data_IF_832302170433
#
_entry.id   IF_832302170433
#
_cell.length_a   1.000
_cell.length_b   1.000
_cell.length_c   1.000
_cell.angle_alpha   90.00
_cell.angle_beta   90.00
_cell.angle_gamma   90.00
#
_symmetry.space_group_name_H-M   'P 1'
#
loop_
_entity.id
_entity.type
_entity.pdbx_description
1 polymer ?
#
# COMPACT_ATOMS: atom_id res chain seq x y z
N UNK A 1 17.63 12.68 26.04
CA UNK A 1 16.36 12.88 25.52
C UNK A 1 16.75 12.63 24.07
N UNK A 2 16.13 11.56 23.77
CA UNK A 2 15.88 11.26 22.19
C UNK A 2 15.01 12.19 21.78
N UNK A 3 15.59 13.06 20.80
CA UNK A 3 14.52 13.84 19.61
C UNK A 3 13.73 12.72 18.48
N UNK A 4 12.49 12.60 19.13
CA UNK A 4 11.67 12.02 18.17
C UNK A 4 11.66 12.84 16.56
N UNK A 5 12.73 12.03 15.41
CA UNK A 5 12.71 12.74 14.47
C UNK A 5 11.56 12.23 13.76
N UNK A 6 10.52 13.15 13.38
CA UNK A 6 9.06 12.72 12.91
C UNK A 6 9.34 13.05 11.88
N UNK A 7 9.82 12.24 10.65
CA UNK A 7 10.01 12.12 9.30
C UNK A 7 8.71 12.85 8.92
N UNK A 8 8.59 13.87 8.53
CA UNK A 8 7.29 14.38 7.72
C UNK A 8 6.67 13.31 6.80
N UNK A 9 5.59 13.29 7.34
CA UNK A 9 4.78 12.50 5.63
C UNK A 9 5.52 12.96 4.69
N UNK A 10 4.97 11.42 3.77
CA UNK A 10 5.40 12.04 2.05
C UNK A 10 4.54 12.99 1.93
N UNK A 11 5.12 13.79 0.69
CA UNK A 11 4.01 14.85 0.11
C UNK A 11 2.49 13.93 -0.21
N UNK A 12 1.65 14.24 0.15
CA UNK A 12 0.24 13.58 -0.41
C UNK A 12 0.16 14.22 -1.70
N UNK A 13 -0.10 12.95 -2.17
CA UNK A 13 -0.20 13.04 -4.07
C UNK A 13 -1.24 13.65 -4.24
N UNK A 14 -0.93 14.26 -5.72
CA UNK A 14 -2.39 15.36 -6.40
C UNK A 14 -2.82 14.66 -7.10
N UNK A 15 -2.77 13.37 -7.79
CA UNK A 15 -3.24 12.63 -8.43
C UNK A 15 -4.90 12.72 -8.75
N UNK A 16 -5.44 12.88 -9.74
CA UNK A 16 -6.76 13.31 -9.86
C UNK A 16 -7.64 12.46 -9.36
N UNK A 17 -7.21 10.85 -10.06
CA UNK A 17 -7.85 9.75 -9.17
C UNK A 17 -7.41 9.74 -7.53
N UNK A 18 -8.56 9.53 -7.34
CA UNK A 18 -8.91 9.02 -5.33
C UNK A 18 -8.15 7.53 -5.29
N UNK A 19 -8.10 6.91 -6.14
CA UNK A 19 -7.57 5.55 -5.94
C UNK A 19 -6.01 5.35 -6.20
N UNK A 20 -5.70 6.01 -6.90
CA UNK A 20 -4.41 6.03 -7.14
C UNK A 20 -3.88 6.95 -5.71
N UNK A 21 -3.99 8.20 -5.30
CA UNK A 21 -3.57 8.85 -4.39
C UNK A 21 -3.53 7.95 -3.12
N UNK A 22 -4.30 7.15 -2.77
CA UNK A 22 -4.36 6.00 -1.77
C UNK A 22 -3.15 5.02 -1.70
N UNK A 23 -2.88 4.34 -3.37
CA UNK A 23 -1.98 3.42 -3.51
C UNK A 23 -0.13 4.08 -3.65
N UNK A 24 -0.33 5.49 -3.78
CA UNK A 24 0.15 6.13 -4.49
C UNK A 24 1.13 6.35 -2.65
N UNK A 25 0.24 7.07 -1.75
CA UNK A 25 0.03 7.74 -0.36
C UNK A 25 0.94 6.48 0.36
N UNK A 26 0.20 4.72 0.14
CA UNK A 26 0.79 3.72 1.20
C UNK A 26 2.06 3.07 0.59
N UNK A 27 2.82 3.31 -1.06
CA UNK A 27 3.48 2.57 -1.64
C UNK A 27 4.90 3.89 -1.02
N UNK A 28 4.61 5.24 -0.67
CA UNK A 28 5.48 6.22 -0.54
C UNK A 28 5.67 5.27 1.01
N UNK A 29 5.10 5.80 1.61
CA UNK A 29 4.91 5.51 3.42
C UNK A 29 5.84 4.25 3.33
N UNK A 30 5.41 3.25 2.59
CA UNK A 30 6.30 1.78 2.69
C UNK A 30 8.11 2.07 2.26
N UNK A 31 8.16 3.02 1.61
CA UNK A 31 9.47 3.14 1.08
C UNK A 31 9.81 4.15 1.87
N UNK A 32 9.61 5.06 2.45
CA UNK A 32 10.08 5.98 3.28
C UNK A 32 10.31 5.88 4.85
N UNK A 33 8.76 4.86 4.90
CA UNK A 33 9.01 4.07 6.40
C UNK A 33 9.79 2.92 6.80
N UNK A 34 10.17 2.67 5.73
CA UNK A 34 10.47 0.80 5.67
C UNK A 34 10.32 -0.18 6.67
N UNK A 35 8.84 -0.08 5.81
CA UNK A 35 7.48 -0.67 6.47
C UNK A 35 7.96 -2.77 6.29
N UNK A 36 8.50 -2.89 7.34
CA UNK A 36 9.15 -4.15 7.42
C UNK A 36 7.88 -5.08 6.50
N UNK A 37 9.15 -5.85 5.42
CA UNK A 37 8.62 -7.02 4.67
C UNK A 37 9.64 -8.25 4.63
N UNK A 38 9.09 -9.19 4.55
CA UNK A 38 10.17 -10.13 4.83
C UNK A 38 10.73 -10.64 3.48
N UNK A 39 11.71 -10.97 3.44
CA UNK A 39 13.23 -11.16 2.46
C UNK A 39 13.37 -9.83 1.76
N UNK A 40 12.35 -8.85 1.90
CA UNK A 40 13.02 -7.19 0.97
C UNK A 40 14.15 -6.73 1.34
N UNK A 41 14.99 -6.55 0.24
CA UNK A 41 16.70 -6.14 0.99
C UNK A 41 15.81 -4.05 0.39
N UNK A 42 17.22 -3.41 0.11
CA UNK A 42 17.13 -1.64 -0.06
C UNK A 42 16.80 -1.46 -1.55
N UNK A 43 16.60 -2.49 -2.46
CA UNK A 43 16.81 -2.39 -3.81
C UNK A 43 14.84 -2.71 -4.36
N UNK A 44 14.63 -3.46 -3.22
CA UNK A 44 12.87 -3.95 -3.38
C UNK A 44 12.20 -2.25 -2.24
N UNK A 45 12.69 -1.39 -1.75
CA UNK A 45 12.34 -0.94 -1.07
C UNK A 45 12.31 0.61 -2.02
N UNK A 46 13.50 0.27 -3.32
CA UNK A 46 13.74 1.75 -4.03
C UNK A 46 12.79 1.00 -5.28
N UNK A 47 12.53 0.10 -5.48
CA UNK A 47 11.61 -0.35 -6.97
C UNK A 47 10.00 0.21 -6.30
N UNK A 48 9.81 -0.41 -5.02
CA UNK A 48 8.51 0.69 -4.89
C UNK A 48 8.34 2.29 -5.15
N UNK A 49 9.16 3.07 -4.47
CA UNK A 49 9.04 4.22 -4.71
C UNK A 49 9.29 4.46 -6.25
N UNK A 50 9.92 3.74 -7.51
CA UNK A 50 9.83 3.87 -8.40
C UNK A 50 8.19 3.73 -8.81
N UNK A 51 7.52 2.61 -8.13
CA UNK A 51 6.33 2.36 -8.62
C UNK A 51 5.56 3.43 -8.23
N UNK A 52 5.53 4.07 -6.95
CA UNK A 52 4.87 5.02 -6.38
C UNK A 52 4.82 6.43 -7.39
N UNK A 53 5.82 6.60 -7.74
CA UNK A 53 6.20 8.14 -8.77
C UNK A 53 5.68 7.76 -10.32
N UNK A 54 5.81 6.39 -10.84
CA UNK A 54 5.23 6.44 -12.07
C UNK A 54 3.56 6.14 -11.64
N UNK A 55 2.89 5.45 -10.85
CA UNK A 55 1.42 5.61 -10.40
C UNK A 55 1.18 6.39 -10.61
N UNK A 56 1.73 7.89 -9.64
CA UNK A 56 1.55 9.52 -9.55
C UNK A 56 1.76 10.18 -10.46
N UNK A 57 2.93 9.57 -11.70
CA UNK A 57 2.91 10.48 -12.63
C UNK A 57 2.06 10.09 -13.86
N UNK A 58 1.48 9.38 -13.25
CA UNK A 58 -0.01 8.38 -14.79
C UNK A 58 1.18 8.10 -15.59
N UNK A 59 2.58 7.67 -15.68
CA UNK A 59 3.52 6.72 -17.01
C UNK A 59 2.91 4.76 -16.12
N UNK A 60 2.25 4.67 -15.17
CA UNK A 60 1.90 3.40 -14.95
C UNK A 60 0.17 3.71 -14.77
N UNK A 61 -0.52 2.82 -15.01
CA UNK A 61 -2.18 3.09 -14.91
C UNK A 61 -2.39 2.02 -13.45
N UNK A 62 -3.00 2.39 -12.62
CA UNK A 62 -3.79 1.25 -11.51
C UNK A 62 -4.19 0.12 -12.32
N UNK A 63 -5.06 0.38 -13.56
CA UNK A 63 -5.69 -0.61 -13.96
C UNK A 63 -4.24 -1.96 -14.67
N UNK A 64 -2.96 -1.50 -15.00
CA UNK A 64 -1.84 -2.23 -15.17
C UNK A 64 -1.51 -2.95 -13.78
N UNK A 65 -1.78 -2.24 -12.65
CA UNK A 65 -1.01 -3.24 -11.27
C UNK A 65 -2.37 -3.31 -10.48
N UNK A 66 -3.68 -3.41 -11.18
CA UNK A 66 -4.86 -3.99 -9.88
C UNK A 66 -5.51 -5.59 -10.66
N UNK A 67 -5.30 -6.49 -9.97
CA UNK A 67 -5.74 -7.75 -10.14
C UNK A 67 -6.46 -8.07 -11.74
N UNK A 68 -6.27 -8.29 -12.57
CA UNK A 68 -6.97 -8.55 -13.80
C UNK A 68 -8.13 -10.14 -13.75
N UNK A 69 -8.83 -10.50 -12.83
CA UNK A 69 -9.47 -12.08 -12.67
C UNK A 69 -8.92 -12.85 -13.01
N UNK A 70 -9.29 -14.27 -12.81
CA UNK A 70 -8.99 -15.93 -13.05
C UNK A 70 -8.16 -15.89 -14.01
N UNK A 71 -7.31 -16.39 -14.05
CA UNK A 71 -6.74 -16.80 -15.41
C UNK A 71 -5.58 -15.76 -16.26
N UNK A 72 -5.72 -14.66 -15.11
CA UNK A 72 -4.64 -13.47 -15.63
C UNK A 72 -2.97 -14.22 -14.71
N UNK A 73 -2.06 -14.03 -15.93
CA UNK A 73 -0.90 -13.91 -14.80
C UNK A 73 -0.73 -12.70 -14.03
N UNK A 74 0.22 -12.81 -12.60
CA UNK A 74 0.46 -11.43 -11.64
C UNK A 74 1.90 -11.49 -12.38
N UNK A 75 2.18 -10.27 -12.52
CA UNK A 75 3.14 -8.84 -12.85
C UNK A 75 3.75 -9.24 -11.77
N UNK A 76 5.22 -9.08 -11.98
CA UNK A 76 6.04 -8.77 -10.82
C UNK A 76 6.13 -7.13 -9.95
N UNK A 77 5.34 -5.80 -10.66
CA UNK A 77 4.66 -4.79 -10.18
C UNK A 77 3.40 -5.40 -9.06
N UNK A 78 3.21 -6.17 -9.57
CA UNK A 78 1.14 -6.63 -9.22
C UNK A 78 1.64 -7.12 -7.63
N UNK A 79 2.74 -8.02 -7.29
CA UNK A 79 3.02 -8.78 -6.30
C UNK A 79 3.91 -7.56 -5.56
N UNK A 80 4.73 -6.93 -5.81
CA UNK A 80 5.38 -5.99 -5.21
C UNK A 80 4.12 -5.12 -4.47
N UNK A 81 3.21 -4.60 -5.19
CA UNK A 81 2.45 -3.07 -4.86
C UNK A 81 1.32 -4.05 -3.81
N UNK A 82 1.17 -5.13 -3.95
CA UNK A 82 0.26 -5.70 -2.98
C UNK A 82 0.86 -5.97 -2.23
N UNK A 83 1.83 -6.63 -2.04
CA UNK A 83 2.58 -7.11 -0.79
C UNK A 83 3.08 -5.71 0.41
N UNK A 84 3.64 -4.52 -0.48
CA UNK A 84 3.80 -3.16 0.13
C UNK A 84 2.26 -2.94 0.87
N UNK A 85 1.24 -2.95 0.16
CA UNK A 85 0.09 -2.27 0.22
C UNK A 85 -0.61 -2.88 2.00
N UNK A 86 -0.04 -4.71 1.72
CA UNK A 86 -0.60 -5.00 2.45
C UNK A 86 -0.04 -4.73 3.92
N UNK A 87 1.44 -5.22 4.22
CA UNK A 87 2.71 -4.61 5.36
C UNK A 87 2.25 -3.23 5.91
N UNK A 88 1.72 -2.25 4.99
CA UNK A 88 1.65 -0.88 5.37
C UNK A 88 0.40 -1.25 6.35
N UNK A 89 -1.04 -2.16 6.13
CA UNK A 89 -2.24 -2.21 6.20
C UNK A 89 -2.31 -2.91 7.56
N UNK A 90 -1.12 -3.83 7.62
CA UNK A 90 -0.63 -4.48 9.41
C UNK A 90 -0.22 -3.72 10.24
N UNK A 91 1.15 -2.67 9.66
CA UNK A 91 1.72 -2.01 10.55
C UNK A 91 0.17 -1.12 11.19
N UNK A 92 -0.41 -0.21 10.31
CA UNK A 92 -1.50 0.61 10.68
C UNK A 92 -2.37 -0.20 11.64
N UNK A 93 -2.94 -1.25 11.50
CA UNK A 93 -3.60 -2.07 12.27
C UNK A 93 -2.92 -2.12 14.21
N UNK A 94 -1.87 -2.57 13.56
CA UNK A 94 -0.82 -2.38 15.16
C UNK A 94 -0.57 -1.71 15.91
N UNK A 95 -0.31 -0.26 14.96
CA UNK A 95 -0.31 1.20 15.63
C UNK A 95 -1.64 1.36 16.41
N UNK A 96 -3.02 1.20 16.01
CA UNK A 96 -4.26 1.49 16.32
C UNK A 96 -5.11 0.91 17.34
N UNK A 97 -4.26 -0.39 17.60
CA UNK A 97 -4.93 -1.33 18.54
C UNK A 97 -4.45 -0.84 20.23
N UNK A 98 -3.21 -0.26 19.92
CA UNK A 98 -2.40 0.72 21.60
C UNK A 98 -3.73 2.03 21.85
N UNK A 99 -4.49 2.16 21.20
CA UNK A 99 -5.14 3.81 20.92
C UNK A 99 -6.43 3.76 21.36
N UNK A 100 -7.12 2.39 21.29
CA UNK A 100 -8.76 1.99 21.56
C UNK A 100 -9.33 3.16 20.84
N UNK A 101 -9.16 4.11 20.17
CA UNK A 101 -9.88 5.15 19.76
C UNK A 101 -10.62 4.50 18.11
N UNK A 102 -12.02 4.75 18.89
CA UNK A 102 -13.29 3.79 17.71
C UNK A 102 -13.29 5.11 16.29
N UNK A 103 -12.98 5.59 16.30
CA UNK A 103 -12.86 6.82 15.06
C UNK A 103 -11.65 6.87 14.23
N UNK A 104 -10.60 6.62 14.83
CA UNK A 104 -9.79 6.17 14.24
C UNK A 104 -9.83 4.48 13.58
N UNK A 105 -10.21 4.28 14.22
CA UNK A 105 -10.33 2.47 13.85
C UNK A 105 -11.39 2.07 12.31
N UNK A 106 -12.28 3.08 12.28
CA UNK A 106 -13.37 3.02 11.58
C UNK A 106 -12.81 4.01 10.25
N UNK A 107 -11.83 5.30 10.36
CA UNK A 107 -11.65 5.87 9.14
C UNK A 107 -10.33 4.45 8.87
N UNK A 108 -9.51 4.36 9.51
CA UNK A 108 -8.48 3.17 8.99
C UNK A 108 -9.21 2.31 8.47
N UNK A 109 -9.95 1.71 8.86
CA UNK A 109 -10.68 0.27 7.96
C UNK A 109 -11.43 1.11 6.60
N UNK A 110 -12.07 2.15 6.58
CA UNK A 110 -12.52 2.48 5.10
C UNK A 110 -11.26 2.71 4.11
N UNK A 111 -10.23 3.69 4.52
CA UNK A 111 -9.04 3.81 3.98
C UNK A 111 -8.50 2.08 3.38
N UNK A 112 -8.10 1.49 4.06
CA UNK A 112 -7.56 -0.18 3.80
C UNK A 112 -9.15 -0.50 3.29
N UNK A 113 -10.26 -0.48 3.03
CA UNK A 113 -11.10 -0.84 2.14
C UNK A 113 -11.17 -0.17 0.43
N UNK A 114 -10.90 0.73 0.69
CA UNK A 114 -10.20 1.40 -0.49
C UNK A 114 -9.14 1.30 -1.38
N UNK A 115 -8.12 0.65 -0.44
CA UNK A 115 -7.20 0.16 -1.04
C UNK A 115 -7.27 -1.49 -1.65
N UNK A 116 -7.56 -2.22 -0.96
CA UNK A 116 -7.96 -3.59 -1.38
C UNK A 116 -8.90 -3.41 -2.43
N UNK A 117 -10.25 -2.31 -2.61
CA UNK A 117 -10.75 -2.51 -3.49
C UNK A 117 -10.17 -1.93 -5.08
N UNK A 118 -9.33 -0.74 -5.05
CA UNK A 118 -8.26 -0.04 -6.27
C UNK A 118 -7.53 -1.41 -6.58
N UNK A 119 -7.13 -2.22 -5.84
CA UNK A 119 -6.26 -3.49 -6.50
C UNK A 119 -6.65 -4.49 -6.84
N UNK A 120 -8.34 -4.76 -6.55
CA UNK A 120 -8.87 -5.64 -6.55
C UNK A 120 -8.36 -7.33 -5.32
N UNK A 121 -7.99 -6.81 -4.21
CA UNK A 121 -7.21 -7.58 -3.62
C UNK A 121 -8.51 -8.37 -2.64
N UNK A 122 -9.55 -7.69 -2.71
CA UNK A 122 -10.54 -8.36 -1.77
C UNK A 122 -11.51 -9.46 -2.68
N UNK A 123 -11.19 -9.92 -3.85
CA UNK A 123 -11.92 -11.19 -4.97
C UNK A 123 -10.71 -12.29 -4.35
N UNK A 124 -12.07 -13.51 -3.96
CA UNK A 124 -11.64 -14.48 -3.26
C UNK A 124 -10.58 -15.50 -3.85
N UNK A 125 -10.68 -15.29 -5.42
CA UNK A 125 -9.90 -15.75 -6.59
C UNK A 125 -8.59 -15.17 -7.00
N UNK A 126 -8.17 -13.75 -6.19
CA UNK A 126 -7.41 -13.28 -6.02
C UNK A 126 -6.08 -13.94 -5.58
N UNK A 127 -4.94 -14.51 -6.02
CA UNK A 127 -4.00 -15.47 -5.27
C UNK A 127 -3.14 -14.25 -4.77
N UNK A 128 -3.08 -12.64 -4.75
CA UNK A 128 -2.25 -11.69 -4.16
C UNK A 128 -3.06 -11.67 -2.54
N UNK A 129 -4.32 -12.49 -2.89
CA UNK A 129 -5.26 -12.00 -1.36
C UNK A 129 -4.02 -12.81 -0.40
N UNK A 130 -3.30 -13.79 -0.73
CA UNK A 130 -2.40 -14.76 0.38
C UNK A 130 -1.96 -13.37 1.46
N UNK A 131 -1.26 -12.67 0.80
CA UNK A 131 -0.39 -11.56 1.31
C UNK A 131 -1.71 -10.96 2.31
N UNK A 132 -2.90 -10.44 2.23
CA UNK A 132 -4.18 -10.02 2.85
C UNK A 132 -4.52 -10.97 4.36
N UNK A 133 -4.12 -12.12 4.71
CA UNK A 133 -4.61 -12.49 5.55
C UNK A 133 -4.41 -11.20 7.10
N UNK A 134 -5.05 -10.15 7.21
CA UNK A 134 -4.98 -9.45 7.76
C UNK A 134 -5.95 -9.76 9.67
#
# INVERSE_FOLDING_TARGET
>A
MAESFLVPPPPASTHQSKSVRFVVDALSAVHHDRTPIADWDENDYAYIGVLATALDSGKLGLDDVAWKGPGSETSKEQRFIAEAVVARMKTEREAVKDHKDEDEEADMNNDHAVLLSALNLNHPENPLREYAHL
#
